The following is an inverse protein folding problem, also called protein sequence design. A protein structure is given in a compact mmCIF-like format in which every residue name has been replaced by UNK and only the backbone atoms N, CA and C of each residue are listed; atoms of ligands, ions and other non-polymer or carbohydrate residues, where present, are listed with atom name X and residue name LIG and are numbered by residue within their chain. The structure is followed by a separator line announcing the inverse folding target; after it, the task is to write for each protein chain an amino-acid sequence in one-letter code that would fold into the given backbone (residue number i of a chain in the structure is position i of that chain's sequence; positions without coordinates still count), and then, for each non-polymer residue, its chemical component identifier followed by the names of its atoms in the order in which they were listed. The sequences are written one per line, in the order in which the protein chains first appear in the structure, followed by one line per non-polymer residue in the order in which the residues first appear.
data_IF_544396448663
#
_entry.id   IF_544396448663
#
_cell.length_a   1.000
_cell.length_b   1.000
_cell.length_c   1.000
_cell.angle_alpha   90.00
_cell.angle_beta   90.00
_cell.angle_gamma   90.00
#
_symmetry.space_group_name_H-M   'P 1'
#
loop_
_entity.id
_entity.type
_entity.pdbx_description
1 polymer ?
#
# COMPACT_ATOMS: atom_id res chain seq x y z
N UNK A 1 -59.47 32.59 18.91
CA UNK A 1 -58.40 33.18 18.96
C UNK A 1 -56.92 31.80 18.79
N UNK A 2 -57.19 32.16 17.23
CA UNK A 2 -56.82 30.69 16.53
C UNK A 2 -55.93 31.26 15.19
N UNK A 3 -54.82 29.72 15.39
CA UNK A 3 -54.55 29.32 13.55
C UNK A 3 -53.91 31.27 13.13
N UNK A 4 -52.20 30.85 13.20
CA UNK A 4 -51.63 32.05 12.36
C UNK A 4 -50.00 31.60 12.62
N UNK A 5 -49.68 30.02 12.65
CA UNK A 5 -48.39 29.72 12.61
C UNK A 5 -47.99 29.02 11.65
N UNK A 6 -48.17 28.75 10.40
CA UNK A 6 -47.91 27.13 9.57
C UNK A 6 -47.26 28.09 8.18
N UNK A 7 -47.41 28.85 8.03
CA UNK A 7 -47.30 30.19 6.54
C UNK A 7 -45.78 30.52 6.13
N UNK A 8 -45.22 30.50 7.03
CA UNK A 8 -43.81 31.26 6.83
C UNK A 8 -42.44 30.21 6.32
N UNK A 9 -42.37 28.96 6.66
CA UNK A 9 -41.28 28.06 5.61
C UNK A 9 -41.12 27.61 4.30
N UNK A 10 -42.05 28.09 3.55
CA UNK A 10 -42.62 27.46 2.28
C UNK A 10 -41.48 28.09 1.06
N UNK A 11 -41.71 29.69 1.51
CA UNK A 11 -40.88 30.46 0.60
C UNK A 11 -39.21 30.83 0.36
N UNK A 12 -38.55 30.09 1.47
CA UNK A 12 -36.76 30.08 1.22
C UNK A 12 -36.27 29.03 0.40
N UNK A 13 -37.61 28.03 -0.49
CA UNK A 13 -36.47 27.03 -0.58
C UNK A 13 -36.68 26.97 -2.40
N UNK A 14 -37.27 28.06 -3.29
CA UNK A 14 -37.58 28.14 -4.66
C UNK A 14 -36.73 29.07 -5.25
N UNK A 15 -35.72 29.68 -3.94
CA UNK A 15 -34.73 31.04 -4.44
C UNK A 15 -33.59 30.45 -4.67
N UNK A 16 -32.60 29.34 -4.05
CA UNK A 16 -31.58 29.20 -4.29
C UNK A 16 -31.73 27.54 -5.33
N UNK A 17 -32.30 27.37 -6.16
CA UNK A 17 -32.44 26.78 -7.44
C UNK A 17 -31.94 27.08 -8.91
N UNK A 18 -32.00 28.57 -8.68
CA UNK A 18 -32.04 29.62 -9.85
C UNK A 18 -30.50 30.28 -10.52
N UNK A 19 -30.14 30.31 -8.55
CA UNK A 19 -28.47 30.96 -9.17
C UNK A 19 -27.49 30.31 -9.36
N UNK A 20 -27.81 28.63 -9.05
CA UNK A 20 -26.63 27.89 -8.99
C UNK A 20 -26.67 27.40 -11.04
N UNK A 21 -27.71 27.28 -11.75
CA UNK A 21 -27.59 27.41 -13.33
C UNK A 21 -26.89 28.27 -13.88
N UNK A 22 -27.02 29.43 -14.01
CA UNK A 22 -26.20 30.82 -14.35
C UNK A 22 -24.99 30.70 -14.33
N UNK A 23 -23.92 30.58 -13.16
CA UNK A 23 -22.84 30.37 -13.29
C UNK A 23 -21.82 29.86 -13.65
N UNK A 24 -22.91 28.12 -14.12
CA UNK A 24 -21.73 27.36 -14.91
C UNK A 24 -21.36 27.36 -16.67
N UNK A 25 -22.65 28.12 -17.04
CA UNK A 25 -22.62 28.50 -18.55
C UNK A 25 -21.64 30.01 -18.89
N UNK A 26 -21.24 30.56 -18.22
CA UNK A 26 -20.74 31.66 -18.41
C UNK A 26 -18.97 31.39 -18.35
N UNK A 27 -18.40 30.70 -17.33
CA UNK A 27 -16.89 30.44 -17.31
C UNK A 27 -16.47 29.16 -18.23
N UNK A 28 -16.72 28.77 -18.90
CA UNK A 28 -16.74 27.67 -20.09
C UNK A 28 -16.31 28.23 -21.36
N UNK A 29 -16.76 29.66 -21.76
CA UNK A 29 -16.58 30.33 -22.94
C UNK A 29 -15.07 31.43 -22.87
N UNK A 30 -14.82 31.73 -21.68
CA UNK A 30 -13.54 32.61 -21.47
C UNK A 30 -12.68 31.87 -22.00
N UNK A 31 -12.02 30.81 -21.46
CA UNK A 31 -11.19 30.06 -21.15
C UNK A 31 -10.28 29.07 -22.70
N UNK A 32 -11.25 29.21 -23.40
CA UNK A 32 -10.44 28.90 -24.71
C UNK A 32 -10.05 29.62 -26.09
N UNK A 33 -9.89 30.81 -25.34
CA UNK A 33 -9.59 31.69 -26.28
C UNK A 33 -8.13 32.51 -26.32
N UNK A 34 -7.98 32.49 -24.83
CA UNK A 34 -6.64 33.08 -24.13
C UNK A 34 -5.02 32.22 -24.70
N UNK A 35 -5.30 30.87 -24.52
CA UNK A 35 -4.06 30.12 -24.91
C UNK A 35 -3.43 29.83 -25.99
N UNK A 36 -4.42 30.40 -27.15
CA UNK A 36 -4.27 29.86 -28.54
C UNK A 36 -3.13 31.46 -29.28
N UNK A 37 -2.37 32.46 -28.34
CA UNK A 37 -1.89 33.27 -28.78
C UNK A 37 -0.67 33.64 -27.68
N UNK A 38 -0.33 32.67 -27.17
CA UNK A 38 0.83 32.95 -25.79
C UNK A 38 1.90 31.70 -26.73
N UNK A 39 1.88 30.60 -26.95
CA UNK A 39 2.62 30.02 -27.75
C UNK A 39 3.35 30.22 -29.14
N UNK A 40 3.22 31.27 -29.63
CA UNK A 40 3.75 31.21 -30.97
C UNK A 40 4.92 32.41 -30.90
N UNK A 41 5.19 32.84 -29.55
CA UNK A 41 6.62 34.32 -29.80
C UNK A 41 7.81 33.76 -28.90
N UNK A 42 7.73 33.08 -28.23
CA UNK A 42 9.02 32.16 -27.96
C UNK A 42 9.85 31.23 -28.73
N UNK A 43 9.88 31.00 -30.13
CA UNK A 43 10.22 30.04 -30.95
C UNK A 43 10.80 30.52 -31.68
N UNK A 44 11.44 32.27 -31.75
CA UNK A 44 12.03 32.60 -32.13
C UNK A 44 13.59 33.40 -32.24
N UNK A 45 13.77 32.82 -30.97
CA UNK A 45 15.14 33.51 -30.28
C UNK A 45 16.10 32.28 -29.56
N UNK A 46 15.70 31.40 -30.16
CA UNK A 46 16.54 30.33 -30.09
C UNK A 46 17.71 29.86 -31.49
N UNK A 47 17.98 30.82 -32.16
CA UNK A 47 18.11 30.41 -33.07
C UNK A 47 19.49 31.31 -33.44
N UNK A 48 19.81 32.45 -33.26
CA UNK A 48 20.95 33.24 -33.07
C UNK A 48 22.40 32.93 -32.02
N UNK A 49 22.14 32.40 -31.20
CA UNK A 49 23.28 32.42 -30.16
C UNK A 49 24.49 30.88 -30.35
N UNK A 50 24.28 30.10 -31.41
CA UNK A 50 25.21 29.01 -31.86
C UNK A 50 25.81 29.46 -33.05
N UNK A 51 26.36 30.80 -33.59
CA UNK A 51 27.35 30.70 -34.44
C UNK A 51 28.34 31.74 -34.32
N UNK A 52 28.72 32.26 -33.40
CA UNK A 52 29.93 33.38 -33.26
C UNK A 52 31.10 33.35 -32.30
N UNK A 53 30.97 31.54 -31.53
CA UNK A 53 31.99 31.10 -30.67
C UNK A 53 32.59 29.88 -31.23
N UNK A 54 32.63 29.83 -32.20
CA UNK A 54 33.28 28.16 -33.10
C UNK A 54 34.32 28.80 -33.90
N UNK A 55 35.03 30.22 -34.68
CA UNK A 55 35.92 30.69 -35.75
C UNK A 55 36.88 31.47 -34.66
N UNK A 56 37.43 31.55 -33.29
CA UNK A 56 38.18 32.60 -32.43
C UNK A 56 39.33 31.73 -32.06
N UNK A 57 38.98 30.51 -31.63
CA UNK A 57 39.95 29.78 -30.71
C UNK A 57 40.67 28.77 -31.64
N UNK A 58 41.28 28.75 -32.84
CA UNK A 58 41.84 27.78 -33.68
C UNK A 58 43.66 28.72 -34.21
N UNK A 59 43.57 30.02 -34.15
CA UNK A 59 45.00 30.59 -34.91
C UNK A 59 45.73 31.20 -33.52
N UNK A 60 46.19 30.77 -32.50
CA UNK A 60 46.97 30.90 -31.74
C UNK A 60 48.21 30.27 -30.59
N UNK A 61 47.66 28.66 -31.39
CA UNK A 61 48.79 27.85 -30.73
C UNK A 61 49.41 27.34 -31.43
N UNK A 62 50.10 27.66 -32.84
CA UNK A 62 50.92 27.04 -33.50
C UNK A 62 52.62 28.45 -33.85
N UNK A 63 53.18 28.56 -32.91
CA UNK A 63 54.54 28.77 -33.07
C UNK A 63 54.97 29.29 -31.54
N UNK A 64 55.19 28.51 -30.80
CA UNK A 64 56.13 28.32 -29.51
C UNK A 64 56.61 27.24 -29.01
N UNK A 65 56.68 25.90 -29.55
CA UNK A 65 57.84 24.87 -29.50
C UNK A 65 58.41 24.17 -30.35
N UNK A 66 59.85 24.50 -30.51
CA UNK A 66 60.80 24.34 -30.19
C UNK A 66 62.10 24.72 -30.29
N UNK A 67 63.15 23.87 -29.67
CA UNK A 67 64.19 23.91 -28.86
C UNK A 67 64.24 24.69 -27.54
N UNK A 68 63.52 23.43 -26.20
CA UNK A 68 64.82 23.16 -25.12
C UNK A 68 63.62 22.32 -24.43
N UNK A 69 63.83 20.80 -25.31
CA UNK A 69 63.39 19.99 -24.52
C UNK A 69 64.04 18.61 -24.68
N UNK A 70 65.29 18.09 -24.15
CA UNK A 70 65.82 16.58 -24.30
C UNK A 70 66.44 16.31 -23.19
N UNK A 71 66.28 17.14 -21.91
CA UNK A 71 67.48 16.14 -20.64
C UNK A 71 66.60 16.67 -19.15
N UNK A 72 65.62 16.93 -18.90
CA UNK A 72 64.83 17.90 -18.01
C UNK A 72 63.22 17.07 -17.74
N UNK A 73 62.73 16.45 -18.91
CA UNK A 73 61.51 15.96 -18.93
C UNK A 73 61.55 14.52 -17.65
N UNK A 74 62.59 13.53 -18.25
CA UNK A 74 62.65 12.37 -17.62
C UNK A 74 62.49 13.12 -16.44
N UNK A 75 63.32 13.32 -15.32
CA UNK A 75 63.35 13.14 -13.85
C UNK A 75 61.78 13.78 -13.50
N UNK A 76 61.43 15.07 -13.77
CA UNK A 76 60.34 15.59 -13.49
C UNK A 76 59.35 14.45 -13.85
N UNK A 77 59.05 13.95 -14.53
CA UNK A 77 58.31 12.70 -15.00
C UNK A 77 58.21 11.29 -13.71
N UNK A 78 59.41 11.03 -13.44
CA UNK A 78 59.79 9.89 -12.64
C UNK A 78 59.41 10.71 -11.28
N UNK A 79 59.59 11.86 -11.01
CA UNK A 79 59.16 12.34 -9.50
C UNK A 79 57.86 12.56 -8.89
N UNK A 80 56.85 12.80 -10.21
CA UNK A 80 55.73 12.75 -10.04
C UNK A 80 55.09 11.77 -10.04
N UNK A 81 55.66 10.74 -10.90
CA UNK A 81 55.11 9.24 -10.60
C UNK A 81 55.39 8.83 -9.19
N UNK A 82 56.25 9.19 -8.73
CA UNK A 82 56.58 8.38 -7.44
C UNK A 82 56.01 8.80 -6.15
N UNK A 83 55.52 10.10 -6.22
CA UNK A 83 54.79 11.18 -5.79
C UNK A 83 53.74 10.90 -5.22
N UNK A 84 52.80 10.04 -6.67
CA UNK A 84 51.66 9.47 -6.92
C UNK A 84 51.27 8.03 -6.50
N UNK A 85 52.24 7.24 -6.67
CA UNK A 85 52.58 6.39 -5.78
C UNK A 85 52.60 5.96 -4.66
N UNK A 86 53.39 7.04 -3.57
CA UNK A 86 53.53 7.46 -2.27
C UNK A 86 52.20 7.78 -1.86
N UNK A 87 51.48 8.61 -2.04
CA UNK A 87 50.10 9.39 -1.68
C UNK A 87 49.14 8.11 -1.79
N UNK A 88 48.89 7.60 -3.16
CA UNK A 88 48.45 6.44 -3.19
C UNK A 88 48.58 5.03 -2.09
N UNK A 89 49.70 4.72 -1.62
CA UNK A 89 49.97 3.86 -1.10
C UNK A 89 49.99 4.40 0.88
N UNK A 90 49.91 5.36 0.91
CA UNK A 90 49.64 6.49 1.95
C UNK A 90 48.02 6.43 2.16
N UNK A 91 47.50 6.61 1.67
CA UNK A 91 45.69 6.33 1.57
C UNK A 91 45.50 5.03 1.92
N UNK A 92 45.68 4.34 0.99
CA UNK A 92 45.66 3.03 1.14
C UNK A 92 46.11 1.87 2.45
N UNK A 93 47.18 2.80 3.08
CA UNK A 93 47.46 2.26 4.66
C UNK A 93 46.93 3.21 5.53
N UNK A 94 46.56 4.01 5.28
CA UNK A 94 45.21 4.78 6.02
C UNK A 94 44.02 4.32 6.00
N UNK A 95 43.33 3.93 4.82
CA UNK A 95 42.02 2.96 4.77
C UNK A 95 42.16 2.08 5.31
N UNK A 96 43.46 1.49 5.17
CA UNK A 96 43.65 0.07 5.91
C UNK A 96 43.53 -0.33 7.22
N UNK A 97 44.11 0.76 8.34
CA UNK A 97 44.50 1.21 9.67
C UNK A 97 42.86 1.82 9.80
N UNK A 98 42.26 2.66 9.54
CA UNK A 98 40.48 3.02 9.89
C UNK A 98 39.71 1.24 9.96
N UNK A 99 39.89 1.11 8.38
CA UNK A 99 38.75 -0.50 8.63
C UNK A 99 39.77 -1.43 9.87
N UNK A 100 40.89 -1.44 10.45
CA UNK A 100 40.92 -2.52 11.64
C UNK A 100 40.49 -1.81 12.51
N UNK A 101 40.25 -0.24 12.52
CA UNK A 101 39.79 0.55 13.79
C UNK A 101 38.14 0.27 14.24
N UNK A 102 37.42 -0.43 13.18
CA UNK A 102 36.57 -0.27 12.87
C UNK A 102 35.71 -1.31 12.51
N UNK A 103 36.05 -3.07 13.24
CA UNK A 103 35.59 -4.29 13.52
C UNK A 103 34.30 -4.37 13.86
N UNK A 104 32.96 -3.50 13.72
CA UNK A 104 32.13 -3.35 13.32
C UNK A 104 31.45 -3.66 12.01
N UNK A 105 30.68 -4.87 12.11
CA UNK A 105 30.58 -5.51 10.60
C UNK A 105 29.34 -4.40 10.43
N UNK A 106 29.81 -4.22 8.88
CA UNK A 106 29.03 -3.19 8.35
C UNK A 106 27.29 -3.00 9.03
N UNK A 107 26.64 -3.73 9.24
CA UNK A 107 25.27 -4.54 9.06
C UNK A 107 24.97 -3.53 10.72
N UNK A 108 26.15 -3.48 11.87
CA UNK A 108 25.77 -2.94 12.90
C UNK A 108 25.71 -1.24 13.00
N UNK A 109 26.60 -0.41 12.11
CA UNK A 109 26.80 0.97 12.08
C UNK A 109 25.66 1.40 11.31
N UNK A 110 25.57 0.63 10.33
CA UNK A 110 23.77 1.33 9.79
C UNK A 110 23.29 0.93 10.44
N UNK A 111 22.54 -0.05 11.57
CA UNK A 111 21.36 -0.03 12.29
C UNK A 111 21.36 1.50 13.33
N UNK A 112 22.53 1.49 13.67
CA UNK A 112 22.81 2.34 14.93
C UNK A 112 22.59 3.90 14.29
N UNK A 113 23.00 4.29 13.06
CA UNK A 113 22.96 5.60 12.78
C UNK A 113 21.74 5.63 11.78
N UNK A 114 20.94 4.51 11.75
CA UNK A 114 19.42 4.47 11.52
C UNK A 114 18.96 5.09 12.60
N UNK A 115 19.07 4.85 13.77
CA UNK A 115 18.10 4.50 15.12
C UNK A 115 18.33 5.83 15.51
N UNK A 116 19.53 6.73 15.83
CA UNK A 116 20.51 7.95 15.55
C UNK A 116 19.33 9.00 14.97
N UNK A 117 19.51 8.96 13.74
CA UNK A 117 18.69 9.85 12.37
C UNK A 117 17.20 9.50 12.67
N UNK A 118 16.59 8.61 13.51
CA UNK A 118 14.91 8.55 13.56
C UNK A 118 14.47 8.98 14.88
N UNK A 119 15.75 8.95 15.77
CA UNK A 119 15.29 9.24 16.93
C UNK A 119 15.53 11.14 17.19
N UNK A 120 16.32 11.58 15.69
CA UNK A 120 16.52 13.20 15.75
C UNK A 120 15.18 13.65 15.05
N UNK A 121 14.77 12.81 13.82
CA UNK A 121 13.45 12.98 13.84
C UNK A 121 11.90 12.92 14.43
N UNK A 122 12.19 12.33 15.71
CA UNK A 122 11.23 11.97 16.12
C UNK A 122 11.66 13.60 16.92
N UNK A 123 12.43 13.67 17.62
CA UNK A 123 12.43 14.81 18.49
C UNK A 123 12.29 16.14 17.62
N UNK A 124 12.06 16.36 16.19
CA UNK A 124 11.71 17.26 15.49
C UNK A 124 10.57 17.49 15.17
N UNK A 125 9.71 16.45 15.17
CA UNK A 125 8.44 16.52 15.19
C UNK A 125 7.70 16.48 16.46
N UNK A 126 8.05 16.44 17.71
CA UNK A 126 7.71 16.52 19.03
C UNK A 126 8.08 18.15 19.25
N UNK A 127 8.76 18.59 19.39
CA UNK A 127 9.35 19.92 19.34
C UNK A 127 8.63 21.35 18.26
N UNK A 128 8.18 20.48 16.99
CA UNK A 128 7.56 21.45 15.68
C UNK A 128 8.87 22.32 15.61
N UNK A 129 10.31 22.30 15.58
CA UNK A 129 11.04 23.08 14.96
C UNK A 129 10.66 22.52 13.31
N UNK A 130 11.16 23.62 12.94
CA UNK A 130 11.28 24.13 11.71
C UNK A 130 10.02 23.10 10.67
N UNK A 131 9.01 22.95 10.91
CA UNK A 131 8.23 23.17 10.06
C UNK A 131 7.62 23.63 9.01
N UNK A 132 7.33 22.87 7.88
CA UNK A 132 6.89 23.71 7.23
C UNK A 132 5.80 23.55 6.02
N UNK A 133 4.66 22.23 6.80
CA UNK A 133 3.45 21.80 6.44
C UNK A 133 2.68 21.88 7.69
N UNK A 134 1.33 21.83 7.73
CA UNK A 134 0.20 21.62 8.44
C UNK A 134 -0.69 20.52 8.04
N UNK A 135 -1.12 19.85 8.88
CA UNK A 135 -2.05 18.88 8.78
C UNK A 135 -3.42 19.33 10.46
N UNK A 136 -4.30 19.92 9.31
CA UNK A 136 -5.34 20.23 9.77
C UNK A 136 -6.56 18.62 10.43
N UNK A 137 -6.49 18.14 11.93
CA UNK A 137 -7.11 16.53 11.69
C UNK A 137 -8.75 16.99 13.06
N UNK A 138 -9.53 16.03 12.70
CA UNK A 138 -10.70 16.15 13.72
C UNK A 138 -11.49 17.16 13.67
N UNK A 139 -12.49 17.20 13.81
CA UNK A 139 -14.04 17.46 13.99
C UNK A 139 -13.24 19.25 14.23
N UNK A 140 -12.66 19.73 15.31
CA UNK A 140 -11.80 20.89 15.55
C UNK A 140 -10.79 21.21 14.82
N UNK A 141 -10.48 20.83 13.65
CA UNK A 141 -9.45 21.24 13.10
C UNK A 141 -7.74 21.34 13.65
N UNK A 142 -7.48 20.65 14.79
CA UNK A 142 -6.34 20.34 15.12
C UNK A 142 -5.51 20.27 14.71
N UNK A 143 -4.24 21.06 14.63
CA UNK A 143 -2.97 21.42 13.92
C UNK A 143 -1.90 20.15 14.10
N UNK A 144 -0.99 19.54 12.83
CA UNK A 144 -0.21 18.48 13.36
C UNK A 144 0.89 19.46 12.31
N UNK A 145 1.85 19.82 13.28
CA UNK A 145 3.14 20.68 12.10
C UNK A 145 3.74 19.37 11.84
N UNK A 146 4.63 19.85 10.51
CA UNK A 146 5.55 18.37 10.01
C UNK A 146 6.13 19.34 8.37
N UNK A 147 7.14 18.16 8.47
CA UNK A 147 8.37 18.50 7.02
C UNK A 147 8.17 18.24 6.00
N UNK A 148 7.28 18.78 4.85
CA UNK A 148 7.49 17.77 3.38
C UNK A 148 8.27 17.35 3.33
N UNK A 149 9.88 17.11 3.49
CA UNK A 149 10.73 16.64 3.29
C UNK A 149 10.89 15.34 3.77
N UNK A 150 10.44 14.74 4.67
CA UNK A 150 10.03 13.60 5.97
C UNK A 150 8.68 13.39 5.12
N UNK A 151 7.84 13.72 5.30
CA UNK A 151 6.88 13.15 4.37
C UNK A 151 6.91 12.77 3.33
N UNK A 152 7.34 13.71 1.79
CA UNK A 152 7.54 13.31 0.64
C UNK A 152 8.58 11.96 0.43
N UNK A 153 9.68 11.75 1.70
CA UNK A 153 10.37 10.34 1.52
C UNK A 153 9.66 9.26 1.72
N UNK A 154 8.75 9.50 2.66
CA UNK A 154 8.12 7.93 3.67
C UNK A 154 6.98 7.71 2.52
N UNK A 155 6.39 8.46 2.17
CA UNK A 155 4.76 8.70 1.72
C UNK A 155 4.64 8.85 0.21
N UNK A 156 4.38 7.85 -0.71
CA UNK A 156 4.00 8.22 -2.10
C UNK A 156 3.07 9.25 -2.58
N UNK A 157 2.15 9.33 -1.73
CA UNK A 157 1.12 10.39 -1.53
C UNK A 157 1.06 11.75 -0.99
N UNK A 158 2.48 12.19 -0.15
CA UNK A 158 2.59 13.20 0.23
C UNK A 158 4.04 13.63 -1.16
N UNK A 159 4.63 12.59 -1.60
CA UNK A 159 5.23 13.07 -2.48
C UNK A 159 4.71 13.18 -3.80
N UNK A 160 3.50 12.67 -4.59
CA UNK A 160 3.11 12.87 -5.49
C UNK A 160 2.24 14.62 -5.62
N UNK A 161 1.66 14.64 -4.30
CA UNK A 161 0.56 15.80 -4.37
C UNK A 161 1.28 17.51 -3.82
N UNK A 162 2.87 16.68 -3.44
CA UNK A 162 3.98 18.47 -3.64
C UNK A 162 4.63 18.69 -4.62
N UNK A 163 4.90 17.95 -5.18
CA UNK A 163 5.44 17.64 -6.35
C UNK A 163 5.02 18.62 -7.36
N UNK A 164 3.75 19.54 -7.45
CA UNK A 164 2.97 20.05 -8.41
C UNK A 164 2.49 22.01 -8.17
N UNK A 165 4.23 22.52 -7.88
CA UNK A 165 4.42 24.09 -7.44
C UNK A 165 3.23 24.55 -6.79
N UNK A 166 2.25 23.91 -5.68
CA UNK A 166 1.11 23.97 -4.68
C UNK A 166 1.87 25.09 -3.84
N UNK A 167 1.49 25.50 -3.72
CA UNK A 167 1.54 26.80 -2.38
C UNK A 167 0.74 25.68 -1.31
N UNK A 168 0.21 24.79 -1.43
CA UNK A 168 -0.11 24.22 -0.37
C UNK A 168 0.31 23.85 0.54
N UNK A 169 0.70 24.51 2.05
CA UNK A 169 0.83 24.78 2.69
C UNK A 169 0.48 23.81 3.96
N UNK A 170 -1.03 23.39 3.70
CA UNK A 170 -1.76 22.65 4.53
C UNK A 170 -2.59 21.83 4.12
N UNK A 171 -3.06 20.20 4.85
CA UNK A 171 -3.75 19.28 4.63
C UNK A 171 -5.37 19.11 5.59
N UNK A 172 -5.87 18.80 4.73
CA UNK A 172 -7.68 19.15 5.91
C UNK A 172 -8.18 17.61 5.97
N UNK A 173 -8.25 16.94 6.91
CA UNK A 173 -8.56 15.80 7.30
C UNK A 173 -9.79 15.67 8.39
N UNK A 174 -10.59 16.39 8.05
CA UNK A 174 -12.24 16.46 9.03
C UNK A 174 -12.18 14.77 9.89
N UNK A 175 -12.20 14.29 9.10
CA UNK A 175 -13.13 12.78 8.99
C UNK A 175 -12.16 11.93 9.89
N UNK A 176 -11.03 12.07 10.15
CA UNK A 176 -10.34 11.67 11.01
C UNK A 176 -9.47 12.51 12.37
N UNK A 177 -9.80 11.26 13.20
CA UNK A 177 -9.55 11.60 14.55
C UNK A 177 -7.85 12.30 15.03
N UNK A 178 -8.20 13.49 15.34
CA UNK A 178 -6.49 13.95 15.34
C UNK A 178 -5.77 12.63 16.01
N UNK A 179 -6.05 12.05 16.95
CA UNK A 179 -5.06 11.23 17.54
C UNK A 179 -4.31 10.37 16.55
N UNK A 180 -5.20 9.60 15.62
CA UNK A 180 -5.14 8.53 14.59
C UNK A 180 -4.36 9.35 13.72
N UNK A 181 -4.89 10.45 13.06
CA UNK A 181 -3.70 11.31 12.18
C UNK A 181 -2.63 11.29 12.76
N UNK A 182 -2.17 11.82 13.93
CA UNK A 182 -0.71 11.74 14.64
C UNK A 182 -0.08 10.88 14.97
N UNK A 183 -0.72 9.98 15.46
CA UNK A 183 -0.27 8.32 15.15
C UNK A 183 0.70 8.17 14.12
N UNK A 184 -0.12 7.93 13.00
CA UNK A 184 0.06 7.95 11.73
C UNK A 184 1.22 8.79 11.03
N UNK A 185 1.14 10.06 11.41
CA UNK A 185 1.87 10.65 11.02
C UNK A 185 3.53 10.75 11.64
N UNK A 186 3.70 10.39 12.96
CA UNK A 186 4.71 10.30 13.92
C UNK A 186 4.98 8.61 13.22
N UNK A 187 4.62 7.95 12.83
CA UNK A 187 5.16 6.11 12.29
C UNK A 187 6.19 6.96 10.87
N UNK A 188 5.56 7.94 10.52
CA UNK A 188 6.68 8.56 9.07
C UNK A 188 8.34 8.62 9.88
N UNK A 189 8.19 9.68 11.33
CA UNK A 189 9.21 10.26 11.69
C UNK A 189 10.11 8.81 12.13
N UNK A 190 9.62 8.21 13.34
CA UNK A 190 10.21 6.99 14.13
C UNK A 190 9.94 5.62 13.78
N UNK A 191 8.84 5.23 13.10
CA UNK A 191 8.48 4.25 12.63
C UNK A 191 8.34 3.14 13.87
N UNK A 192 7.73 3.96 15.01
CA UNK A 192 7.03 3.38 15.75
C UNK A 192 5.66 3.38 15.80
N UNK A 193 4.72 2.74 15.98
CA UNK A 193 3.09 2.69 15.93
C UNK A 193 2.20 2.18 17.27
N UNK A 194 1.74 2.93 17.70
CA UNK A 194 0.94 2.57 18.64
C UNK A 194 -0.33 2.19 18.07
N UNK A 195 -0.57 1.45 18.15
CA UNK A 195 -1.65 0.44 17.71
C UNK A 195 -2.84 0.11 19.09
N UNK A 196 -4.11 0.45 18.57
CA UNK A 196 -5.24 0.55 18.88
C UNK A 196 -6.65 -0.22 18.13
N UNK A 197 -6.73 -1.62 18.88
CA UNK A 197 -7.93 -2.80 17.87
C UNK A 197 -9.09 -1.93 17.49
N UNK A 198 -9.59 -1.46 18.78
CA UNK A 198 -10.80 -0.45 18.42
C UNK A 198 -10.78 0.46 17.44
N UNK A 199 -9.81 1.28 16.85
CA UNK A 199 -9.76 2.14 15.74
C UNK A 199 -8.86 1.51 14.50
N UNK A 200 -8.76 0.20 14.57
CA UNK A 200 -7.78 -0.48 13.40
C UNK A 200 -8.37 0.01 11.64
N UNK A 201 -9.63 0.16 11.80
CA UNK A 201 -10.30 0.21 10.14
C UNK A 201 -9.72 1.79 9.93
N UNK A 202 -9.87 2.76 10.93
CA UNK A 202 -9.19 4.02 10.49
C UNK A 202 -7.83 3.91 10.44
N UNK A 203 -6.99 3.45 11.08
CA UNK A 203 -5.16 3.45 11.25
C UNK A 203 -5.22 2.64 9.36
N UNK A 204 -5.75 1.74 9.11
CA UNK A 204 -5.26 0.75 7.64
C UNK A 204 -6.23 1.84 6.85
N UNK A 205 -7.30 2.43 6.90
CA UNK A 205 -8.36 3.33 5.74
C UNK A 205 -7.08 4.20 5.53
N UNK A 206 -6.55 4.96 6.73
CA UNK A 206 -5.60 6.50 6.26
C UNK A 206 -4.31 5.76 5.57
N UNK A 207 -3.79 4.54 5.82
CA UNK A 207 -2.47 3.80 5.51
C UNK A 207 -3.18 3.70 4.36
N UNK A 208 -3.47 3.02 3.64
CA UNK A 208 -3.96 3.15 2.33
C UNK A 208 -3.78 3.95 1.54
N UNK A 209 -4.57 5.50 2.31
CA UNK A 209 -4.95 6.66 1.37
C UNK A 209 -3.39 7.20 1.41
N UNK A 210 -2.77 7.20 2.15
CA UNK A 210 -1.64 7.99 2.19
C UNK A 210 -0.21 6.69 1.65
N UNK A 211 -0.74 5.59 0.98
CA UNK A 211 0.68 4.69 0.00
C UNK A 211 1.22 4.14 1.15
N UNK A 212 1.33 3.66 2.50
CA UNK A 212 1.26 3.68 3.73
C UNK A 212 2.20 1.93 3.74
N UNK A 213 2.45 1.30 2.53
CA UNK A 213 2.67 0.19 2.49
C UNK A 213 3.11 -0.96 3.51
N UNK A 214 4.28 -0.39 4.42
CA UNK A 214 5.03 -0.64 5.43
C UNK A 214 3.73 -0.65 6.81
N UNK A 215 3.10 0.29 6.70
CA UNK A 215 2.15 0.60 7.72
C UNK A 215 0.99 -0.58 7.75
N UNK A 216 0.35 -0.56 6.84
CA UNK A 216 -0.54 -1.19 6.39
C UNK A 216 -0.59 -2.86 6.60
N UNK A 217 0.69 -3.20 6.19
CA UNK A 217 1.59 -4.66 6.47
C UNK A 217 1.42 -4.56 7.99
N UNK A 218 1.49 -4.04 8.37
CA UNK A 218 1.88 -4.25 9.83
C UNK A 218 1.03 -3.68 10.94
N UNK A 219 -0.13 -3.31 10.54
CA UNK A 219 -1.57 -3.47 11.27
C UNK A 219 -2.20 -4.72 10.81
N UNK A 220 -1.92 -4.65 9.95
CA UNK A 220 -2.73 -6.31 9.22
C UNK A 220 -2.10 -7.67 10.65
N UNK A 221 -0.86 -7.59 10.35
CA UNK A 221 -0.12 -8.59 11.37
C UNK A 221 -0.76 -7.92 12.95
N UNK A 222 -0.81 -6.60 13.28
CA UNK A 222 -1.09 -6.72 14.67
C UNK A 222 -2.62 -7.06 14.91
N UNK A 223 -3.49 -6.68 13.87
CA UNK A 223 -4.97 -7.65 14.37
C UNK A 223 -5.02 -8.86 13.91
N UNK A 224 -4.07 -9.38 13.06
CA UNK A 224 -4.40 -11.28 13.11
C UNK A 224 -3.57 -11.77 14.84
N UNK A 225 -2.59 -11.03 15.32
CA UNK A 225 -2.00 -11.49 16.56
C UNK A 225 -3.20 -11.59 17.36
N UNK A 226 -4.06 -10.12 17.28
CA UNK A 226 -5.11 -10.30 18.78
C UNK A 226 -6.36 -10.72 18.32
N UNK A 227 -6.62 -11.51 17.17
CA UNK A 227 -7.71 -12.46 17.10
C UNK A 227 -8.30 -13.50 17.65
N UNK A 228 -9.29 -13.47 18.38
CA UNK A 228 -9.53 -14.57 19.29
C UNK A 228 -10.66 -14.54 19.06
N UNK A 229 -11.56 -15.75 19.71
CA UNK A 229 -13.20 -16.32 19.83
C UNK A 229 -14.47 -15.44 20.08
N UNK A 230 -13.64 -14.11 20.61
CA UNK A 230 -14.98 -12.95 20.90
C UNK A 230 -14.45 -11.51 20.26
N UNK A 231 -13.60 -11.77 19.38
CA UNK A 231 -13.85 -10.55 18.16
C UNK A 231 -13.59 -11.01 16.68
N UNK A 232 -13.71 -12.38 16.35
CA UNK A 232 -13.49 -12.81 15.10
C UNK A 232 -14.57 -12.09 14.29
N UNK A 233 -15.40 -12.44 14.87
CA UNK A 233 -16.94 -12.11 14.03
C UNK A 233 -16.81 -10.90 13.77
N UNK A 234 -16.76 -9.12 14.61
CA UNK A 234 -16.36 -8.12 14.42
C UNK A 234 -15.44 -7.69 13.33
N UNK A 235 -13.86 -8.19 14.03
CA UNK A 235 -12.88 -7.99 12.51
C UNK A 235 -13.00 -8.76 11.78
N UNK A 236 -13.85 -10.18 11.15
CA UNK A 236 -14.19 -10.33 10.02
C UNK A 236 -14.70 -9.52 9.24
N UNK A 237 -15.90 -8.78 9.30
CA UNK A 237 -17.28 -8.01 9.03
C UNK A 237 -16.39 -6.73 8.31
N UNK A 238 -15.70 -5.86 9.36
CA UNK A 238 -14.89 -4.71 9.33
C UNK A 238 -13.23 -5.14 8.34
N UNK A 239 -12.68 -6.38 8.21
CA UNK A 239 -11.73 -6.78 7.05
C UNK A 239 -13.00 -6.45 5.65
N UNK A 240 -13.63 -7.05 5.67
CA UNK A 240 -14.61 -6.79 4.35
C UNK A 240 -14.95 -5.29 4.13
N UNK A 241 -15.26 -4.67 4.80
CA UNK A 241 -15.71 -2.94 4.34
C UNK A 241 -13.97 -2.68 4.57
N UNK A 242 -12.96 -3.01 4.43
CA UNK A 242 -11.87 -1.85 4.48
C UNK A 242 -10.80 -2.34 3.81
N UNK A 243 -11.60 -3.80 3.09
CA UNK A 243 -11.17 -4.69 1.27
C UNK A 243 -9.85 -5.27 2.07
N UNK A 244 -9.32 -5.69 3.15
CA UNK A 244 -8.27 -6.46 3.73
C UNK A 244 -8.37 -8.23 3.05
N UNK A 245 -8.26 -8.38 2.39
CA UNK A 245 -8.07 -10.26 1.53
C UNK A 245 -7.84 -11.18 2.77
N UNK A 246 -6.27 -10.47 3.08
CA UNK A 246 -5.41 -10.70 4.52
C UNK A 246 -6.04 -11.39 5.34
N UNK A 247 -6.82 -9.50 6.37
CA UNK A 247 -7.77 -9.84 7.44
C UNK A 247 -8.88 -10.98 7.25
N UNK A 248 -9.67 -10.80 6.64
CA UNK A 248 -10.95 -11.91 6.20
C UNK A 248 -10.31 -13.17 5.94
N UNK A 249 -9.37 -13.61 5.32
CA UNK A 249 -9.17 -14.88 4.99
C UNK A 249 -8.51 -15.66 6.56
N UNK A 250 -7.85 -14.75 7.37
CA UNK A 250 -7.65 -15.27 8.34
C UNK A 250 -8.60 -15.69 9.87
N UNK A 251 -9.27 -14.35 9.15
CA UNK A 251 -10.77 -14.71 10.14
C UNK A 251 -11.64 -15.88 9.98
N UNK A 252 -11.50 -16.12 8.39
CA UNK A 252 -12.76 -16.95 7.94
C UNK A 252 -11.65 -18.51 8.40
N UNK A 253 -10.36 -18.94 8.12
CA UNK A 253 -9.62 -19.84 8.82
C UNK A 253 -10.32 -20.27 10.22
N UNK A 254 -9.40 -19.01 10.56
CA UNK A 254 -10.58 -18.74 12.49
C UNK A 254 -11.50 -19.75 12.61
N UNK A 255 -12.12 -18.87 12.08
CA UNK A 255 -14.15 -19.37 12.04
C UNK A 255 -14.29 -20.68 11.80
N UNK A 256 -13.79 -21.46 10.66
CA UNK A 256 -13.68 -22.42 10.58
C UNK A 256 -13.49 -23.89 11.67
N UNK A 257 -11.74 -23.27 12.07
CA UNK A 257 -11.21 -24.00 12.83
C UNK A 257 -12.25 -23.89 14.37
N UNK A 258 -12.92 -22.85 14.67
CA UNK A 258 -13.28 -22.43 15.66
C UNK A 258 -14.48 -22.13 16.42
N UNK A 259 -15.49 -22.28 15.50
CA UNK A 259 -16.93 -22.35 14.55
C UNK A 259 -17.60 -22.62 16.03
N UNK A 260 -17.95 -24.13 16.87
CA UNK A 260 -18.65 -24.38 18.06
C UNK A 260 -17.80 -23.39 18.88
N UNK A 261 -16.72 -23.20 19.17
CA UNK A 261 -16.48 -22.19 21.02
C UNK A 261 -17.06 -20.72 20.23
N UNK A 262 -17.01 -20.24 18.85
CA UNK A 262 -17.27 -18.94 18.81
C UNK A 262 -19.19 -18.81 18.89
N UNK A 263 -19.88 -20.10 18.68
CA UNK A 263 -21.25 -20.43 19.15
C UNK A 263 -21.44 -19.88 20.52
N UNK A 264 -20.78 -20.68 21.27
CA UNK A 264 -20.55 -20.72 22.48
C UNK A 264 -20.47 -19.15 23.44
N UNK A 265 -19.75 -18.66 22.77
CA UNK A 265 -19.26 -17.36 23.01
C UNK A 265 -20.43 -16.43 23.01
N UNK A 266 -21.22 -17.03 22.68
CA UNK A 266 -22.77 -15.68 22.53
C UNK A 266 -22.25 -14.73 21.50
N UNK A 267 -21.68 -14.45 20.45
CA UNK A 267 -20.71 -13.62 19.37
C UNK A 267 -22.42 -13.27 18.42
N UNK A 268 -22.99 -14.11 18.17
CA UNK A 268 -23.40 -14.64 16.83
C UNK A 268 -24.99 -13.57 17.42
N UNK A 269 -25.64 -13.27 18.62
CA UNK A 269 -26.67 -12.28 18.93
C UNK A 269 -27.11 -11.10 18.16
N UNK A 270 -25.87 -10.81 17.77
CA UNK A 270 -25.48 -8.91 17.51
C UNK A 270 -25.30 -9.23 15.98
N UNK A 271 -24.91 -10.19 15.18
CA UNK A 271 -24.68 -9.91 13.87
C UNK A 271 -26.55 -10.06 13.11
N UNK A 272 -26.57 -9.09 11.96
CA UNK A 272 -27.68 -8.83 11.24
C UNK A 272 -28.02 -10.19 10.20
N UNK A 273 -29.22 -10.35 9.35
CA UNK A 273 -29.23 -11.43 8.67
C UNK A 273 -27.86 -11.67 7.55
N UNK A 274 -27.77 -10.37 6.79
CA UNK A 274 -25.98 -10.49 5.81
C UNK A 274 -25.47 -11.45 6.53
N UNK A 275 -24.61 -10.50 7.62
CA UNK A 275 -23.68 -11.40 8.09
C UNK A 275 -23.79 -12.44 8.57
N UNK A 276 -24.94 -12.92 8.82
CA UNK A 276 -25.26 -14.37 9.53
C UNK A 276 -25.27 -15.10 8.13
N UNK A 277 -25.90 -15.09 6.70
CA UNK A 277 -25.45 -15.55 5.82
C UNK A 277 -24.21 -15.80 5.07
N UNK A 278 -23.35 -14.70 5.51
CA UNK A 278 -21.86 -14.57 5.14
C UNK A 278 -21.20 -15.83 6.18
N UNK A 279 -21.76 -15.98 7.72
CA UNK A 279 -21.39 -17.02 8.51
C UNK A 279 -21.46 -18.24 7.96
N UNK A 280 -22.53 -17.85 7.70
CA UNK A 280 -23.14 -19.43 7.12
C UNK A 280 -22.37 -19.90 6.00
N UNK A 281 -22.24 -19.05 5.20
CA UNK A 281 -20.99 -20.00 3.50
C UNK A 281 -20.21 -20.07 4.19
N UNK A 282 -19.11 -19.35 5.36
CA UNK A 282 -18.22 -19.66 5.56
C UNK A 282 -17.89 -21.03 5.96
N UNK A 283 -19.02 -21.64 7.34
CA UNK A 283 -19.52 -23.18 7.80
C UNK A 283 -19.73 -23.89 6.44
N UNK A 284 -20.30 -23.70 5.44
CA UNK A 284 -20.60 -24.29 4.37
C UNK A 284 -19.41 -24.65 3.52
N UNK A 285 -18.45 -24.18 3.69
CA UNK A 285 -17.14 -24.69 3.20
C UNK A 285 -16.29 -26.03 4.41
N UNK A 286 -16.31 -25.58 5.67
CA UNK A 286 -16.00 -26.45 6.26
C UNK A 286 -16.20 -28.29 5.88
N UNK A 287 -16.01 -28.90 6.49
CA UNK A 287 -15.78 -30.23 6.04
C UNK A 287 -16.93 -31.12 6.77
N UNK A 288 -17.81 -31.84 5.77
CA UNK A 288 -19.63 -32.19 6.31
C UNK A 288 -19.80 -32.50 7.17
N UNK A 289 -18.73 -33.23 8.32
CA UNK A 289 -19.39 -34.63 9.18
C UNK A 289 -19.66 -33.70 10.27
N UNK A 290 -19.94 -31.84 10.48
CA UNK A 290 -20.72 -31.55 11.75
C UNK A 290 -21.58 -30.06 10.75
N UNK A 291 -21.25 -29.63 9.41
CA UNK A 291 -22.02 -28.68 9.05
C UNK A 291 -24.02 -28.80 9.45
N UNK A 292 -24.48 -29.44 9.65
CA UNK A 292 -25.92 -29.44 9.23
C UNK A 292 -25.89 -29.27 10.92
N UNK A 293 -25.48 -29.80 11.93
CA UNK A 293 -25.55 -29.53 13.03
C UNK A 293 -25.08 -28.15 13.38
N UNK A 294 -23.96 -27.66 12.67
CA UNK A 294 -23.57 -26.61 13.44
C UNK A 294 -24.40 -24.95 13.17
N UNK A 295 -24.85 -25.24 11.48
CA UNK A 295 -25.55 -24.05 11.29
C UNK A 295 -27.03 -23.96 11.91
N UNK A 296 -27.91 -25.54 11.88
CA UNK A 296 -28.88 -25.80 13.11
C UNK A 296 -28.65 -24.63 14.00
N UNK A 297 -27.72 -25.32 14.88
CA UNK A 297 -27.37 -24.62 16.37
C UNK A 297 -26.99 -23.14 16.08
N UNK A 298 -26.39 -22.30 15.07
CA UNK A 298 -25.81 -20.86 14.95
C UNK A 298 -27.57 -20.55 14.79
N UNK A 299 -28.48 -21.38 14.14
CA UNK A 299 -29.77 -20.48 13.53
C UNK A 299 -30.74 -20.64 14.75
N UNK A 300 -30.51 -21.53 15.57
CA UNK A 300 -31.47 -21.33 16.92
C UNK A 300 -30.97 -20.45 17.92
N UNK A 301 -29.22 -20.24 18.15
CA UNK A 301 -28.71 -19.38 18.93
C UNK A 301 -29.57 -17.89 18.63
N UNK A 302 -29.12 -17.55 17.05
CA UNK A 302 -29.26 -16.18 16.91
C UNK A 302 -30.73 -15.95 16.30
N UNK A 303 -31.66 -17.02 16.64
CA UNK A 303 -33.27 -16.86 16.82
C UNK A 303 -33.92 -16.53 18.00
N UNK A 304 -32.95 -17.30 18.96
CA UNK A 304 -33.57 -17.11 20.43
C UNK A 304 -33.15 -16.12 21.44
N UNK A 305 -31.91 -15.53 20.79
CA UNK A 305 -31.09 -13.89 21.05
C UNK A 305 -31.87 -12.90 20.44
N UNK A 306 -32.39 -13.30 18.84
CA UNK A 306 -32.97 -11.89 18.84
C UNK A 306 -34.66 -11.86 19.10
N UNK A 307 -35.42 -12.96 19.54
CA UNK A 307 -36.71 -13.02 20.19
C UNK A 307 -36.10 -12.14 21.71
N UNK A 308 -35.32 -12.64 22.48
CA UNK A 308 -35.28 -11.66 23.76
C UNK A 308 -34.66 -10.21 23.83
N UNK A 309 -34.01 -9.98 22.52
CA UNK A 309 -33.44 -8.13 22.17
C UNK A 309 -35.06 -7.77 21.90
N UNK A 310 -35.76 -8.66 20.94
CA UNK A 310 -37.47 -7.63 20.87
C UNK A 310 -38.13 -7.85 21.88
N UNK A 311 -38.34 -9.01 22.68
CA UNK A 311 -38.89 -9.05 24.11
C UNK A 311 -38.68 -7.96 24.88
N UNK A 312 -37.23 -7.40 25.00
CA UNK A 312 -37.01 -6.36 25.82
C UNK A 312 -37.84 -5.15 25.43
N UNK A 313 -37.66 -4.87 23.97
CA UNK A 313 -37.78 -3.67 23.54
C UNK A 313 -39.59 -3.48 23.22
N UNK A 314 -39.91 -4.58 23.09
CA UNK A 314 -42.04 -4.39 23.32
C UNK A 314 -41.94 -4.36 25.12
N UNK A 315 -41.35 -4.50 25.94
CA UNK A 315 -41.01 -4.42 26.99
C UNK A 315 -41.05 -3.20 27.49
N UNK A 316 -39.66 -2.18 27.01
CA UNK A 316 -39.64 -0.72 27.47
C UNK A 316 -40.29 0.40 26.21
N UNK A 317 -41.17 -0.23 25.28
CA UNK A 317 -41.35 0.60 24.33
C UNK A 317 -42.98 0.23 23.87
N UNK A 318 -44.55 1.59 24.89
CA UNK A 318 -45.19 1.00 24.64
C UNK A 318 -46.03 0.99 23.13
N UNK A 319 -45.17 1.37 22.22
CA UNK A 319 -45.63 1.42 20.77
C UNK A 319 -44.80 1.20 20.00
N UNK A 320 -44.37 0.15 19.53
CA UNK A 320 -43.32 -0.33 18.35
C UNK A 320 -44.22 -0.38 17.00
N UNK A 321 -43.76 0.52 16.12
CA UNK A 321 -44.17 0.78 14.77
C UNK A 321 -44.61 -0.54 13.92
N UNK A 322 -45.55 -0.95 13.24
CA UNK A 322 -46.03 -2.22 13.07
C UNK A 322 -45.27 -2.55 11.84
N UNK A 323 -44.80 -1.38 10.80
CA UNK A 323 -43.74 -1.69 10.29
C UNK A 323 -42.37 -2.26 10.52
N UNK A 324 -41.67 -2.68 11.51
CA UNK A 324 -40.22 -2.81 12.10
C UNK A 324 -41.00 -4.28 12.14
N UNK A 325 -42.52 -4.39 13.03
CA UNK A 325 -42.53 -5.87 13.41
C UNK A 325 -42.66 -6.48 11.76
N UNK A 326 -43.20 -6.26 10.50
CA UNK A 326 -43.06 -6.94 9.37
C UNK A 326 -42.15 -7.19 9.08
N UNK A 327 -40.83 -6.20 8.83
CA UNK A 327 -39.75 -6.23 8.59
C UNK A 327 -38.76 -7.87 9.20
N UNK A 328 -39.41 -7.49 10.51
CA UNK A 328 -38.52 -9.06 11.24
C UNK A 328 -39.30 -10.22 10.88
N UNK A 329 -40.50 -9.74 10.94
CA UNK A 329 -41.34 -11.80 10.55
C UNK A 329 -41.06 -11.37 9.30
N UNK A 330 -40.50 -11.14 7.88
CA UNK A 330 -40.15 -11.49 6.50
C UNK A 330 -38.60 -12.00 7.45
N UNK A 331 -37.60 -11.58 7.88
CA UNK A 331 -36.08 -11.67 8.01
C UNK A 331 -36.56 -13.25 8.74
N UNK A 332 -37.67 -13.63 9.66
CA UNK A 332 -37.41 -15.26 10.23
C UNK A 332 -38.11 -16.11 9.14
N UNK A 333 -39.05 -15.38 8.09
CA UNK A 333 -39.21 -16.52 6.81
C UNK A 333 -38.65 -16.55 5.82
N UNK A 334 -37.43 -15.61 5.76
CA UNK A 334 -36.68 -16.04 5.16
C UNK A 334 -35.54 -16.85 5.59
N UNK A 335 -35.01 -16.95 6.96
CA UNK A 335 -34.28 -17.57 7.56
C UNK A 335 -35.00 -19.20 7.86
N UNK A 336 -36.04 -19.16 7.92
CA UNK A 336 -37.06 -20.34 7.48
C UNK A 336 -36.41 -21.47 6.36
N UNK A 337 -36.80 -20.32 5.20
CA UNK A 337 -36.41 -20.58 3.69
C UNK A 337 -34.81 -21.73 3.89
N UNK A 338 -34.18 -20.49 4.21
CA UNK A 338 -32.74 -20.82 4.31
C UNK A 338 -32.53 -22.68 5.23
N UNK A 339 -32.48 -22.33 6.05
CA UNK A 339 -33.04 -23.88 7.08
C UNK A 339 -33.95 -25.23 6.34
N UNK A 340 -35.02 -24.94 5.83
CA UNK A 340 -35.73 -25.74 4.88
C UNK A 340 -35.01 -26.35 3.83
N UNK A 341 -34.36 -25.33 3.14
CA UNK A 341 -33.35 -25.50 1.55
C UNK A 341 -32.25 -26.57 2.42
N UNK A 342 -31.57 -26.25 3.43
CA UNK A 342 -30.57 -26.87 4.22
C UNK A 342 -30.96 -28.30 4.58
N UNK A 343 -32.25 -28.36 4.69
CA UNK A 343 -32.64 -30.05 5.36
C UNK A 343 -33.09 -30.76 4.14
N UNK A 344 -33.81 -30.10 3.14
CA UNK A 344 -34.46 -31.14 1.88
C UNK A 344 -33.47 -31.44 0.60
N UNK A 345 -31.80 -30.33 0.79
CA UNK A 345 -31.20 -31.00 0.00
C UNK A 345 -29.62 -31.17 0.94
N UNK A 346 -28.95 -32.30 -0.05
CA UNK A 346 -27.50 -32.02 -0.19
C UNK A 346 -26.87 -30.90 -0.88
N UNK A 347 -27.46 -29.78 -1.14
CA UNK A 347 -26.95 -28.93 -2.36
C UNK A 347 -25.78 -28.21 -2.28
N UNK A 348 -24.94 -27.69 -2.70
CA UNK A 348 -23.84 -26.76 -2.59
C UNK A 348 -24.78 -25.47 -2.93
N UNK A 349 -24.93 -24.28 -2.05
CA UNK A 349 -25.01 -22.94 -2.68
C UNK A 349 -24.27 -22.05 -3.18
N UNK A 350 -24.61 -22.41 -4.86
CA UNK A 350 -23.96 -21.16 -5.85
C UNK A 350 -24.44 -20.08 -5.85
N UNK A 351 -24.34 -19.46 -4.34
CA UNK A 351 -24.57 -18.02 -4.42
C UNK A 351 -23.57 -16.76 -4.96
N UNK A 352 -23.92 -16.70 -6.19
CA UNK A 352 -22.48 -15.91 -7.34
C UNK A 352 -22.68 -14.45 -6.67
N UNK A 353 -21.56 -14.11 -6.09
CA UNK A 353 -21.31 -12.97 -5.90
C UNK A 353 -21.69 -11.91 -6.69
N UNK A 354 -22.73 -11.12 -7.53
CA UNK A 354 -22.84 -9.98 -8.27
C UNK A 354 -23.89 -9.27 -7.66
N UNK A 355 -23.24 -8.17 -7.15
CA UNK A 355 -24.10 -6.83 -7.00
C UNK A 355 -24.56 -5.96 -8.32
N UNK A 356 -25.58 -5.43 -8.69
CA UNK A 356 -25.47 -4.73 -9.83
C UNK A 356 -25.12 -4.64 -11.17
N UNK A 357 -26.18 -5.73 -11.32
CA UNK A 357 -26.15 -5.34 -13.24
C UNK A 357 -27.17 -6.12 -14.06
N UNK A 358 -27.90 -4.99 -15.04
CA UNK A 358 -28.87 -5.59 -15.54
C UNK A 358 -29.10 -7.04 -15.96
N UNK A 359 -29.97 -7.80 -15.36
CA UNK A 359 -30.59 -8.99 -15.70
C UNK A 359 -30.83 -9.15 -17.25
N UNK A 360 -29.43 -9.70 -17.82
CA UNK A 360 -29.63 -10.11 -19.08
C UNK A 360 -30.71 -11.71 -18.72
N UNK A 361 -31.44 -11.99 -20.34
CA UNK A 361 -32.16 -13.49 -20.16
C UNK A 361 -31.14 -14.55 -19.79
N UNK A 362 -31.71 -15.65 -18.78
CA UNK A 362 -31.14 -16.69 -18.32
C UNK A 362 -29.68 -17.39 -20.31
N UNK A 363 -30.72 -17.57 -21.18
CA UNK A 363 -29.72 -17.59 -22.25
C UNK A 363 -28.11 -16.94 -22.39
N UNK A 364 -28.36 -15.45 -22.22
CA UNK A 364 -27.51 -15.04 -22.50
C UNK A 364 -26.00 -14.98 -22.03
N UNK A 365 -26.34 -15.21 -20.49
CA UNK A 365 -25.72 -15.12 -19.02
C UNK A 365 -24.82 -16.72 -19.32
N UNK A 366 -25.30 -17.25 -19.98
CA UNK A 366 -24.57 -18.45 -20.51
C UNK A 366 -23.25 -18.61 -21.28
N UNK A 367 -24.48 -18.02 -22.06
CA UNK A 367 -23.22 -17.91 -23.56
C UNK A 367 -22.20 -17.05 -23.30
N UNK A 368 -22.34 -15.94 -22.42
CA UNK A 368 -21.08 -14.82 -21.81
C UNK A 368 -19.72 -15.34 -21.12
N UNK A 369 -20.98 -16.24 -20.25
CA UNK A 369 -19.73 -17.05 -18.79
C UNK A 369 -18.60 -18.23 -20.13
N UNK A 370 -19.56 -18.90 -21.09
CA UNK A 370 -19.12 -19.65 -22.13
C UNK A 370 -17.73 -19.30 -22.51
N UNK A 371 -18.15 -17.93 -23.11
CA UNK A 371 -17.36 -17.50 -23.95
C UNK A 371 -16.09 -16.56 -23.16
N UNK A 372 -16.20 -16.06 -21.77
CA UNK A 372 -15.35 -15.85 -20.85
C UNK A 372 -14.25 -16.87 -20.77
N UNK A 373 -15.13 -18.33 -20.52
CA UNK A 373 -14.24 -19.54 -20.21
C UNK A 373 -13.16 -19.85 -20.94
N UNK A 374 -13.80 -19.23 -22.54
CA UNK A 374 -12.66 -19.56 -23.50
C UNK A 374 -11.62 -18.57 -23.60
N UNK A 375 -12.03 -17.44 -23.57
CA UNK A 375 -10.96 -16.34 -23.29
C UNK A 375 -9.92 -16.73 -22.17
N UNK A 376 -10.51 -17.52 -21.38
CA UNK A 376 -9.52 -17.38 -20.09
C UNK A 376 -8.54 -18.93 -20.20
N UNK A 377 -9.34 -20.02 -21.04
CA UNK A 377 -8.67 -21.41 -21.33
C UNK A 377 -7.26 -21.01 -22.74
N UNK A 378 -7.87 -19.71 -23.46
CA UNK A 378 -7.05 -18.72 -24.30
C UNK A 378 -5.59 -18.85 -23.44
N UNK A 379 -6.27 -17.93 -22.64
CA UNK A 379 -4.87 -17.22 -21.81
C UNK A 379 -4.14 -18.23 -21.25
N UNK A 380 -4.88 -19.03 -20.46
CA UNK A 380 -3.98 -19.79 -20.03
C UNK A 380 -2.95 -20.57 -20.64
N UNK A 381 -3.32 -20.58 -21.91
CA UNK A 381 -2.28 -21.49 -23.03
C UNK A 381 -1.42 -20.51 -23.57
N UNK A 382 -1.52 -19.53 -23.62
CA UNK A 382 -0.33 -18.39 -23.84
C UNK A 382 0.29 -18.55 -22.67
N UNK A 383 -0.40 -18.48 -21.30
CA UNK A 383 0.91 -18.04 -20.14
C UNK A 383 1.28 -19.82 -20.02
N UNK A 384 1.13 -20.90 -20.15
CA UNK A 384 1.66 -21.70 -20.52
C UNK A 384 2.90 -22.27 -21.20
N UNK A 385 2.60 -21.41 -22.39
CA UNK A 385 3.68 -20.97 -23.98
C UNK A 385 4.91 -20.41 -22.93
N UNK A 386 4.76 -19.10 -22.30
CA UNK A 386 5.66 -17.88 -22.26
C UNK A 386 6.48 -18.73 -20.63
N UNK A 387 5.42 -19.26 -19.78
CA UNK A 387 6.74 -20.51 -18.71
C UNK A 387 7.45 -21.11 -19.28
N UNK A 388 7.12 -22.07 -20.44
CA UNK A 388 7.90 -22.79 -20.86
C UNK A 388 9.06 -22.63 -21.54
N UNK A 389 8.85 -21.02 -22.13
CA UNK A 389 10.12 -20.37 -22.79
C UNK A 389 10.99 -19.54 -21.55
N UNK A 390 10.83 -19.47 -20.57
CA UNK A 390 11.41 -19.12 -19.54
C UNK A 390 12.14 -20.16 -18.58
N UNK A 391 11.51 -21.46 -18.71
CA UNK A 391 12.10 -22.80 -18.14
C UNK A 391 13.57 -22.93 -19.57
N UNK A 392 13.48 -22.83 -20.61
CA UNK A 392 14.22 -23.02 -21.59
C UNK A 392 16.01 -22.23 -21.58
N UNK A 393 14.95 -20.56 -20.78
CA UNK A 393 16.54 -20.04 -20.83
C UNK A 393 16.88 -20.25 -19.27
N UNK A 394 16.38 -20.67 -18.52
CA UNK A 394 16.84 -20.64 -17.29
C UNK A 394 17.36 -22.15 -16.89
N UNK A 395 17.28 -23.13 -17.64
CA UNK A 395 18.43 -24.48 -17.98
C UNK A 395 19.25 -23.84 -19.09
N UNK A 396 19.59 -23.25 -20.40
CA UNK A 396 20.64 -22.21 -20.74
C UNK A 396 21.29 -21.61 -19.95
N UNK A 397 20.98 -21.01 -18.82
CA UNK A 397 21.91 -20.06 -17.97
C UNK A 397 22.25 -20.84 -16.78
N UNK A 398 21.52 -22.14 -16.27
CA UNK A 398 22.12 -23.43 -15.38
C UNK A 398 23.28 -24.11 -16.33
N UNK A 399 23.47 -24.19 -17.18
CA UNK A 399 24.95 -24.83 -18.25
C UNK A 399 25.52 -23.89 -18.62
N UNK A 400 25.55 -22.63 -18.68
CA UNK A 400 26.53 -21.37 -18.66
C UNK A 400 27.38 -21.21 -17.34
N UNK A 401 26.45 -21.19 -16.30
CA UNK A 401 26.82 -21.25 -14.27
C UNK A 401 27.78 -22.56 -14.28
N UNK A 402 27.46 -23.83 -15.20
CA UNK A 402 28.12 -24.86 -14.65
C UNK A 402 29.59 -24.73 -15.69
N UNK A 403 29.89 -24.29 -16.71
CA UNK A 403 30.70 -23.96 -17.67
C UNK A 403 32.02 -23.37 -16.78
N UNK A 404 31.09 -21.75 -16.33
CA UNK A 404 32.09 -21.21 -15.90
C UNK A 404 32.85 -21.69 -14.53
N UNK A 405 31.99 -22.63 -13.46
CA UNK A 405 32.21 -23.28 -12.72
C UNK A 405 33.84 -23.91 -12.82
N UNK A 406 33.55 -24.60 -13.96
CA UNK A 406 34.67 -25.19 -14.50
C UNK A 406 35.62 -24.59 -14.96
N UNK A 407 35.57 -23.51 -15.35
CA UNK A 407 36.35 -22.74 -15.55
C UNK A 407 37.57 -21.99 -14.73
N UNK A 408 36.54 -21.89 -13.21
CA UNK A 408 37.36 -21.04 -12.65
C UNK A 408 37.96 -22.63 -11.43
N UNK A 409 37.90 -23.44 -11.16
CA UNK A 409 38.12 -24.81 -10.80
C UNK A 409 39.51 -25.13 -11.55
N UNK A 410 39.77 -25.02 -12.74
CA UNK A 410 40.75 -25.14 -13.90
C UNK A 410 41.94 -23.58 -13.56
N UNK A 411 41.48 -22.28 -13.64
CA UNK A 411 42.35 -21.25 -12.84
C UNK A 411 42.89 -21.60 -11.48
N UNK A 412 42.32 -21.91 -10.69
CA UNK A 412 42.60 -22.44 -9.70
C UNK A 412 43.69 -23.16 -9.20
N UNK A 413 43.49 -24.48 -10.06
CA UNK A 413 44.75 -25.44 -10.70
C UNK A 413 46.10 -24.89 -11.20
N UNK A 414 45.87 -23.83 -11.78
CA UNK A 414 47.25 -23.25 -12.83
C UNK A 414 47.57 -22.33 -11.69
N UNK A 415 46.64 -21.34 -10.91
CA UNK A 415 47.10 -20.68 -9.93
C UNK A 415 48.14 -21.63 -8.57
N UNK A 416 47.42 -22.64 -8.49
CA UNK A 416 48.34 -23.56 -7.61
C UNK A 416 49.92 -23.95 -8.06
N UNK A 417 49.88 -24.14 -9.22
CA UNK A 417 51.03 -24.91 -9.81
C UNK A 417 52.07 -23.84 -9.70
N UNK A 418 51.52 -22.94 -10.14
CA UNK A 418 52.02 -20.99 -10.13
C UNK A 418 53.13 -20.78 -8.98
N UNK A 419 51.88 -21.34 -7.89
CA UNK A 419 52.33 -20.71 -6.16
C UNK A 419 54.02 -21.50 -6.04
N UNK A 420 53.36 -23.37 -6.71
CA UNK A 420 54.48 -24.23 -5.99
C UNK A 420 55.83 -24.15 -6.89
N UNK A 421 55.74 -23.32 -8.58
CA UNK A 421 56.91 -23.19 -9.14
C UNK A 421 57.87 -21.77 -8.39
N UNK A 422 56.93 -21.05 -7.88
CA UNK A 422 57.59 -19.28 -7.56
C UNK A 422 58.49 -20.34 -5.92
N UNK A 423 57.36 -21.00 -5.37
CA UNK A 423 58.24 -21.65 -3.71
C UNK A 423 59.64 -22.48 -4.42
N UNK A 424 59.38 -22.92 -5.64
CA UNK A 424 60.89 -23.72 -5.69
C UNK A 424 62.04 -22.93 -6.06
N UNK A 425 61.74 -21.68 -7.33
CA UNK A 425 62.55 -20.83 -7.46
C UNK A 425 63.11 -20.29 -6.44
N UNK A 426 62.62 -19.56 -5.00
CA UNK A 426 62.90 -19.17 -4.14
C UNK A 426 63.67 -20.14 -3.09
N UNK A 427 63.87 -21.30 -3.30
CA UNK A 427 64.59 -22.22 -2.59
C UNK A 427 65.83 -22.30 -3.30
N UNK A 428 65.86 -22.32 -4.41
CA UNK A 428 67.05 -22.02 -5.43
C UNK A 428 68.15 -21.08 -5.28
N UNK A 429 67.56 -20.05 -4.83
CA UNK A 429 68.68 -18.68 -4.41
C UNK A 429 68.62 -18.47 -2.99
#
# INVERSE_FOLDING_TARGET
MSDSSKEIDSNQKSNKKSNQKSNQKSNKKSNKKSNKKSNKKSNQNQKSNKKSNQKSNQKSNKKSKKKSKSKSNQNENQIQKISFQEIYSKEKSQKIQISKLYQFPPQELNKFLICELLSNYKKMFQNEENCDFIIYAGKNNQKIPCHKSILNSRSRFFYENHHEKSEIEELYLPQFEYDIVKSIISFLYDSEFKFDLNKFEKYFQLSKDFKLTSLTIKIEKEVSEQINKKNVIPIYFKSISIESNYLSNICENFIKENINKIIEEKQIGSINNKELTEIIQIIQSTPKENRINLIWKLAQDWKNKFKQSNKNLINKEKYIDPIQIQEINNEIQDFHLIIDNIKNEGFILNYSRTQNNPILPPTDQLQLINQKNEELNQENKKLKKKIKRQDKIIQQKDKEINQLKQTIKQKDKEINQLKQTIQTKRSRN
#
